data_IF_155225077790
#
_entry.id   IF_155225077790
#
_cell.length_a   1.000
_cell.length_b   1.000
_cell.length_c   1.000
_cell.angle_alpha   90.00
_cell.angle_beta   90.00
_cell.angle_gamma   90.00
#
_symmetry.space_group_name_H-M   'P 1'
#
loop_
_entity.id
_entity.type
_entity.pdbx_description
1 polymer ?
#
# COMPACT_ATOMS: atom_id res chain seq x y z
N UNK A 1 9.19 -3.80 3.53
CA UNK A 1 10.14 -3.34 4.78
C UNK A 1 10.09 -2.00 4.97
N UNK A 2 11.02 -1.24 3.77
CA UNK A 2 11.21 0.04 3.68
C UNK A 2 9.68 1.14 3.56
N UNK A 3 8.43 0.57 2.85
CA UNK A 3 7.33 1.00 3.41
C UNK A 3 6.74 1.76 4.94
N UNK A 4 7.50 0.44 5.51
CA UNK A 4 7.09 0.72 6.95
C UNK A 4 8.00 1.40 7.55
N UNK A 5 9.15 1.41 7.48
CA UNK A 5 10.01 2.74 8.37
C UNK A 5 10.21 3.55 7.20
N UNK A 6 9.63 3.89 6.67
CA UNK A 6 9.64 5.63 6.07
C UNK A 6 8.04 6.32 6.89
N UNK A 7 7.25 5.41 7.34
CA UNK A 7 5.86 6.23 7.53
C UNK A 7 6.10 6.33 9.30
N UNK A 8 7.44 5.20 10.04
CA UNK A 8 7.89 5.26 11.44
C UNK A 8 8.80 6.47 11.40
N UNK A 9 9.60 7.06 9.85
CA UNK A 9 10.53 8.12 10.53
C UNK A 9 9.69 9.28 9.77
N UNK A 10 8.86 9.09 9.44
CA UNK A 10 8.24 10.36 9.13
C UNK A 10 7.87 11.28 10.20
N UNK A 11 8.34 12.68 10.17
CA UNK A 11 7.95 13.75 11.45
C UNK A 11 7.32 14.71 10.91
N UNK A 12 6.83 15.08 9.65
CA UNK A 12 5.74 16.06 8.71
C UNK A 12 4.71 15.34 7.62
N UNK A 13 3.85 15.74 7.92
CA UNK A 13 3.02 14.95 6.35
C UNK A 13 3.84 15.15 5.33
N UNK A 14 4.36 16.08 5.03
CA UNK A 14 4.85 16.20 3.55
C UNK A 14 6.39 14.92 3.26
N UNK A 15 6.73 14.46 4.24
CA UNK A 15 8.03 13.03 3.99
C UNK A 15 6.96 12.39 3.86
N UNK A 16 6.05 12.08 3.58
CA UNK A 16 4.32 10.81 3.23
C UNK A 16 4.21 10.95 2.08
N UNK A 17 3.95 12.33 1.19
CA UNK A 17 3.44 12.80 0.03
C UNK A 17 4.50 11.68 -1.34
N UNK A 18 5.78 11.71 -1.05
CA UNK A 18 6.05 10.42 -2.36
C UNK A 18 5.56 9.20 -1.92
N UNK A 19 6.03 8.39 -0.62
CA UNK A 19 5.17 7.63 -0.17
C UNK A 19 3.73 7.03 -0.69
N UNK A 20 2.71 8.36 -0.53
CA UNK A 20 1.71 8.08 -1.41
C UNK A 20 1.42 8.18 -2.52
N UNK A 21 2.30 8.70 -3.34
CA UNK A 21 2.13 8.86 -4.81
C UNK A 21 2.58 7.46 -4.97
N UNK A 22 3.34 6.83 -4.76
CA UNK A 22 4.22 5.56 -5.29
C UNK A 22 3.35 4.65 -4.71
N UNK A 23 2.19 4.81 -3.50
CA UNK A 23 1.44 3.25 -3.12
C UNK A 23 0.33 3.74 -4.14
N UNK A 24 -0.37 4.45 -4.35
CA UNK A 24 -1.16 5.08 -5.14
C UNK A 24 -1.18 4.51 -6.49
N UNK A 25 0.36 4.70 -6.97
CA UNK A 25 0.53 3.75 -8.35
C UNK A 25 0.96 2.15 -8.50
N UNK A 26 1.32 1.78 -7.24
CA UNK A 26 1.12 0.14 -7.03
C UNK A 26 -0.24 -0.02 -6.78
N UNK A 27 -0.86 0.44 -6.42
CA UNK A 27 -2.44 -0.02 -6.06
C UNK A 27 -3.07 -0.18 -7.36
N UNK A 28 -3.43 1.10 -8.46
CA UNK A 28 -3.21 1.41 -9.65
C UNK A 28 -2.59 -0.02 -10.48
N UNK A 29 -1.57 -0.19 -10.52
CA UNK A 29 -1.07 -1.56 -11.14
C UNK A 29 -1.43 -2.96 -10.91
N UNK A 30 -1.97 -3.02 -9.21
CA UNK A 30 -2.42 -4.23 -9.04
C UNK A 30 -4.17 -4.57 -9.40
N UNK A 31 -4.38 -3.58 -9.16
CA UNK A 31 -6.15 -3.66 -10.00
C UNK A 31 -6.33 -3.96 -11.37
N UNK A 32 -5.12 -3.58 -12.20
CA UNK A 32 -5.02 -3.74 -13.89
C UNK A 32 -4.40 -5.12 -13.83
N UNK A 33 -3.29 -5.62 -13.05
CA UNK A 33 -3.32 -7.05 -13.08
C UNK A 33 -4.08 -8.02 -12.59
N UNK A 34 -5.10 -7.65 -11.77
CA UNK A 34 -6.45 -8.66 -11.33
C UNK A 34 -6.99 -8.64 -12.06
N UNK A 35 -7.23 -7.29 -12.93
CA UNK A 35 -8.60 -7.36 -13.53
C UNK A 35 -8.00 -8.64 -15.32
N UNK A 36 -6.56 -7.64 -15.31
CA UNK A 36 -6.20 -9.14 -16.40
C UNK A 36 -6.39 -10.62 -15.90
N UNK A 37 -5.90 -10.98 -14.56
CA UNK A 37 -6.07 -12.48 -13.97
C UNK A 37 -7.66 -13.10 -13.97
N UNK A 38 -8.73 -11.96 -13.53
CA UNK A 38 -9.71 -12.80 -13.68
C UNK A 38 -10.32 -12.57 -15.22
N UNK A 39 -10.28 -11.89 -16.11
CA UNK A 39 -10.39 -12.41 -17.57
C UNK A 39 -9.47 -13.70 -18.37
N UNK A 40 -8.85 -13.61 -17.55
CA UNK A 40 -7.58 -15.04 -18.53
C UNK A 40 -8.32 -16.21 -17.50
N UNK A 41 -8.88 -16.18 -16.38
CA UNK A 41 -9.29 -17.21 -15.48
C UNK A 41 -8.64 -17.51 -14.86
N UNK A 42 -7.40 -16.73 -14.07
CA UNK A 42 -5.73 -17.39 -13.52
C UNK A 42 -6.27 -16.91 -11.91
N UNK A 43 -7.36 -17.57 -11.89
CA UNK A 43 -7.42 -17.84 -10.16
C UNK A 43 -5.93 -17.47 -9.29
N UNK A 44 -5.11 -18.22 -9.70
CA UNK A 44 -4.02 -18.39 -8.67
C UNK A 44 -3.16 -17.17 -8.97
N UNK A 45 -2.88 -16.68 -10.02
CA UNK A 45 -2.38 -15.06 -10.20
C UNK A 45 -3.37 -13.79 -9.30
N UNK A 46 -4.94 -14.20 -9.49
CA UNK A 46 -5.51 -12.99 -9.18
C UNK A 46 -5.49 -13.33 -7.37
N UNK A 47 -5.40 -14.85 -6.89
CA UNK A 47 -4.73 -15.00 -5.25
C UNK A 47 -3.14 -13.90 -4.56
N UNK A 48 -2.27 -14.51 -5.56
CA UNK A 48 -1.44 -13.54 -5.51
C UNK A 48 -1.37 -12.02 -5.25
N UNK A 49 -1.93 -11.85 -6.65
CA UNK A 49 -2.50 -9.78 -6.80
C UNK A 49 -2.88 -9.52 -5.65
N UNK A 50 -4.14 -10.01 -5.20
CA UNK A 50 -4.87 -10.26 -3.89
C UNK A 50 -4.39 -9.97 -2.35
N UNK A 51 -3.25 -11.04 -2.30
CA UNK A 51 -2.11 -10.28 -1.32
C UNK A 51 -1.22 -9.20 -1.21
N UNK A 52 -0.79 -8.93 -2.20
CA UNK A 52 0.11 -7.98 -2.67
C UNK A 52 -1.21 -6.81 -2.21
N UNK A 53 -1.97 -6.50 -3.34
CA UNK A 53 -3.11 -5.34 -2.84
C UNK A 53 -3.35 -5.30 -1.64
N UNK A 54 -4.19 -6.08 -0.28
CA UNK A 54 -4.01 -6.05 0.90
C UNK A 54 -2.72 -5.50 1.24
N UNK A 55 -1.32 -5.92 1.19
CA UNK A 55 -0.22 -4.81 1.67
C UNK A 55 0.10 -3.54 1.40
N UNK A 56 -0.59 -2.95 -0.30
CA UNK A 56 -0.38 -1.64 -0.13
C UNK A 56 -1.99 -1.08 0.57
N UNK A 57 -2.71 -1.60 0.42
CA UNK A 57 -4.08 -1.08 1.24
C UNK A 57 -3.94 -1.06 2.78
N UNK A 58 -2.78 -1.19 3.19
CA UNK A 58 -2.43 -1.53 4.62
C UNK A 58 -1.78 -0.17 4.81
N UNK A 59 -0.70 -0.13 3.67
CA UNK A 59 0.14 0.72 3.48
C UNK A 59 -0.84 2.36 3.65
N UNK A 60 -1.86 2.32 2.90
CA UNK A 60 -2.26 3.62 2.50
C UNK A 60 -3.28 3.98 3.76
N UNK A 61 -3.78 2.84 4.41
CA UNK A 61 -4.30 3.06 5.77
C UNK A 61 -3.20 3.67 7.12
N UNK A 62 -2.05 3.04 7.10
CA UNK A 62 -0.87 3.68 7.97
C UNK A 62 -0.76 5.16 7.58
N UNK A 63 -0.83 5.67 6.21
CA UNK A 63 -0.55 7.18 5.85
C UNK A 63 -1.22 7.71 6.41
N UNK A 64 -2.57 7.49 5.54
CA UNK A 64 -3.72 8.16 6.29
C UNK A 64 -3.98 8.24 7.57
N UNK A 65 -3.54 7.44 8.71
CA UNK A 65 -4.09 7.16 10.09
C UNK A 65 -2.70 8.24 10.69
N UNK A 66 -2.25 8.20 10.13
CA UNK A 66 -0.33 8.88 10.34
C UNK A 66 -1.14 10.37 11.10
N UNK A 67 -0.52 10.66 12.39
CA UNK A 67 -0.76 11.87 13.40
C UNK A 67 0.88 12.78 13.94
N UNK A 68 1.15 13.63 13.62
CA UNK A 68 2.24 14.16 13.77
C UNK A 68 2.27 14.06 15.92
N UNK A 69 3.75 13.63 15.74
CA UNK A 69 3.44 13.37 17.25
C UNK A 69 3.32 12.15 17.78
N UNK A 70 2.48 11.56 16.68
CA UNK A 70 2.06 10.10 17.54
C UNK A 70 3.33 8.77 16.54
N UNK A 71 2.95 7.55 17.46
CA UNK A 71 3.60 6.31 16.12
C UNK A 71 2.34 5.91 15.60
N UNK A 72 2.98 5.43 14.42
CA UNK A 72 2.02 5.13 13.42
C UNK A 72 1.56 3.67 13.72
N UNK A 73 -0.16 3.41 13.62
CA UNK A 73 -0.34 1.69 14.27
C UNK A 73 -0.14 1.57 12.73
N UNK A 74 0.52 0.46 12.27
CA UNK A 74 0.55 -0.46 11.48
C UNK A 74 -0.10 -2.27 11.57
N UNK A 75 -1.09 -2.19 11.40
CA UNK A 75 -1.96 -3.53 11.24
C UNK A 75 -1.47 -4.94 10.24
N UNK A 76 -0.86 -5.74 11.32
CA UNK A 76 -0.17 -6.68 10.31
C UNK A 76 -1.28 -7.86 10.13
#
# INVERSE_FOLDING_TARGET
MESHEAIEEAEHPSHLDGLRAENDARVAVCHEDLARAFADDDVDAAKRLAIRLRYWVNIRNAIHDWEEGKPPVLIH
#
